data_IF_122626982275
#
_entry.id   IF_122626982275
#
_cell.length_a   1.000
_cell.length_b   1.000
_cell.length_c   1.000
_cell.angle_alpha   90.00
_cell.angle_beta   90.00
_cell.angle_gamma   90.00
#
_symmetry.space_group_name_H-M   'P 1'
#
loop_
_entity.id
_entity.type
_entity.pdbx_description
1 polymer ?
#
# COMPACT_ATOMS: atom_id res chain seq x y z
N UNK A 1 31.20 -4.49 -9.40
CA UNK A 1 29.90 -4.78 -9.13
C UNK A 1 29.04 -4.57 -10.10
N UNK A 2 28.17 -5.57 -10.36
CA UNK A 2 27.58 -5.51 -11.62
C UNK A 2 26.46 -5.26 -10.97
N UNK A 3 25.49 -3.31 -11.63
CA UNK A 3 24.60 -3.44 -11.43
C UNK A 3 23.99 -4.16 -11.86
N UNK A 4 23.09 -5.12 -11.37
CA UNK A 4 21.76 -5.82 -11.37
C UNK A 4 20.60 -4.69 -12.26
N UNK A 5 20.71 -4.83 -13.29
CA UNK A 5 19.72 -3.91 -14.13
C UNK A 5 18.22 -4.51 -14.05
N UNK A 6 17.54 -4.00 -12.61
CA UNK A 6 16.23 -4.60 -12.42
C UNK A 6 15.38 -3.63 -13.27
N UNK A 7 14.40 -4.22 -13.91
CA UNK A 7 13.56 -3.11 -14.53
C UNK A 7 12.18 -3.76 -13.80
N UNK A 8 11.76 -2.41 -12.69
CA UNK A 8 11.19 -2.33 -12.18
C UNK A 8 9.49 -1.54 -12.66
N UNK A 9 8.78 -2.51 -12.44
CA UNK A 9 7.35 -1.98 -13.36
C UNK A 9 5.94 -1.89 -12.34
N UNK A 10 4.98 -0.91 -12.93
CA UNK A 10 3.80 -0.57 -12.16
C UNK A 10 2.92 -1.69 -13.20
N UNK A 11 2.22 -2.71 -12.29
CA UNK A 11 1.53 -3.51 -12.74
C UNK A 11 -0.01 -2.92 -12.53
N UNK A 12 -0.36 -2.46 -11.99
CA UNK A 12 -1.59 -1.92 -11.65
C UNK A 12 -1.83 -0.11 -11.28
N UNK A 13 -2.60 0.56 -11.30
CA UNK A 13 -2.91 1.66 -10.42
C UNK A 13 -4.30 1.92 -10.35
N UNK A 14 -4.93 2.39 -9.24
CA UNK A 14 -6.11 2.18 -8.78
C UNK A 14 -6.59 3.47 -7.74
N UNK A 15 -7.82 3.95 -7.81
CA UNK A 15 -8.13 4.96 -6.49
C UNK A 15 -9.57 4.59 -6.26
N UNK A 16 -9.44 4.99 -5.03
CA UNK A 16 -11.26 5.44 -4.67
C UNK A 16 -11.57 6.62 -5.37
N UNK A 17 -12.90 7.08 -4.90
CA UNK A 17 -13.05 8.71 -4.93
C UNK A 17 -12.63 9.08 -4.03
N UNK A 18 -12.27 10.49 -4.30
CA UNK A 18 -12.46 11.61 -3.41
C UNK A 18 -13.70 12.14 -2.53
N UNK A 19 -13.96 11.77 -1.40
CA UNK A 19 -14.76 12.82 -0.57
C UNK A 19 -14.48 14.00 -0.32
N UNK A 20 -15.76 14.62 0.32
CA UNK A 20 -15.64 16.28 0.84
C UNK A 20 -15.85 15.58 2.05
N UNK A 21 -14.83 17.12 2.84
CA UNK A 21 -15.44 16.84 4.39
C UNK A 21 -16.82 16.62 4.75
N UNK A 22 -17.39 15.69 5.73
CA UNK A 22 -18.31 14.58 6.17
C UNK A 22 -19.25 14.42 5.05
N UNK A 23 -18.62 13.89 3.93
CA UNK A 23 -19.19 13.58 2.72
C UNK A 23 -19.56 11.97 2.90
N UNK A 24 -19.48 11.38 1.66
CA UNK A 24 -19.83 10.03 1.27
C UNK A 24 -19.06 8.84 2.35
N UNK A 25 -17.62 9.51 2.15
CA UNK A 25 -17.05 8.51 2.78
C UNK A 25 -16.74 8.36 4.48
N UNK A 26 -17.55 9.41 5.10
CA UNK A 26 -17.19 10.13 6.65
C UNK A 26 -17.59 8.93 7.43
N UNK A 27 -18.11 7.51 6.80
CA UNK A 27 -18.43 6.67 8.00
C UNK A 27 -16.97 5.38 7.83
N UNK A 28 -16.38 5.62 6.50
CA UNK A 28 -14.82 4.80 6.42
C UNK A 28 -13.96 4.87 7.05
N UNK A 29 -13.25 4.04 7.80
CA UNK A 29 -11.98 3.74 8.20
C UNK A 29 -10.60 4.30 7.06
N UNK A 30 -9.51 4.92 6.97
CA UNK A 30 -8.23 4.66 5.93
C UNK A 30 -7.75 3.39 6.10
N UNK A 31 -8.20 2.51 6.81
CA UNK A 31 -8.03 1.08 7.32
C UNK A 31 -8.95 0.22 5.40
N UNK A 32 -10.12 0.73 5.93
CA UNK A 32 -10.99 0.01 4.88
C UNK A 32 -10.81 0.25 3.70
N UNK A 33 -10.55 1.85 3.12
CA UNK A 33 -10.17 2.22 1.95
C UNK A 33 -9.13 1.34 1.46
N UNK A 34 -7.96 1.56 2.29
CA UNK A 34 -6.81 1.27 1.79
C UNK A 34 -6.45 -0.33 1.98
N UNK A 35 -7.70 -1.23 2.66
CA UNK A 35 -8.10 -2.69 2.39
C UNK A 35 -8.66 -2.99 0.92
N UNK A 36 -10.09 -2.03 0.31
CA UNK A 36 -10.58 -2.02 -1.17
C UNK A 36 -9.48 -1.60 -2.06
N UNK A 37 -8.57 -0.71 -1.91
CA UNK A 37 -7.78 -0.90 -2.91
C UNK A 37 -6.64 -1.04 -2.81
N UNK A 38 -6.01 -1.98 -1.85
CA UNK A 38 -5.35 -3.37 -1.70
C UNK A 38 -5.73 -4.44 -3.02
N UNK A 39 -7.46 -4.94 -2.83
CA UNK A 39 -7.31 -5.86 -3.05
C UNK A 39 -7.56 -5.35 -4.32
N UNK A 40 -8.40 -4.37 -4.89
CA UNK A 40 -8.41 -4.00 -6.50
C UNK A 40 -7.16 -4.15 -7.76
N UNK A 41 -6.00 -3.61 -6.57
CA UNK A 41 -4.91 -3.74 -7.04
C UNK A 41 -4.26 -5.35 -7.66
N UNK A 42 -4.56 -5.88 -6.15
CA UNK A 42 -4.29 -7.52 -6.30
C UNK A 42 -4.87 -7.78 -7.66
N UNK A 43 -6.14 -7.34 -7.99
CA UNK A 43 -7.21 -8.06 -8.80
C UNK A 43 -6.60 -7.33 -10.31
N UNK A 44 -6.28 -6.24 -10.40
CA UNK A 44 -5.79 -5.91 -11.88
C UNK A 44 -4.20 -5.83 -12.24
N UNK A 45 -3.29 -6.87 -11.15
CA UNK A 45 -2.09 -7.74 -11.45
C UNK A 45 -2.64 -8.81 -11.62
N UNK A 46 -3.45 -9.38 -11.61
CA UNK A 46 -3.33 -10.78 -11.72
C UNK A 46 -2.90 -11.52 -10.35
N UNK A 47 -2.86 -10.61 -9.17
CA UNK A 47 -1.54 -11.39 -8.32
C UNK A 47 -2.86 -11.53 -7.00
N UNK A 48 -2.36 -13.16 -6.38
CA UNK A 48 -2.47 -13.71 -5.15
C UNK A 48 -2.19 -12.65 -4.00
N UNK A 49 -2.79 -13.44 -2.86
CA UNK A 49 -2.57 -12.25 -1.77
C UNK A 49 -1.16 -12.72 -1.18
N UNK A 50 -0.59 -14.16 -1.25
CA UNK A 50 0.56 -14.82 -1.13
C UNK A 50 1.55 -14.12 -1.84
N UNK A 51 1.46 -13.27 -3.21
CA UNK A 51 2.42 -13.21 -4.07
C UNK A 51 3.13 -11.65 -3.55
N UNK A 52 2.09 -11.15 -2.71
CA UNK A 52 2.44 -10.04 -2.37
C UNK A 52 3.58 -9.72 -1.04
N UNK A 53 4.75 -9.19 -1.29
CA UNK A 53 5.15 -9.32 0.20
C UNK A 53 5.26 -8.16 1.23
N UNK A 54 4.65 -7.21 0.36
CA UNK A 54 4.47 -6.15 1.47
C UNK A 54 3.53 -4.70 0.93
N UNK A 55 2.76 -4.53 2.03
CA UNK A 55 2.18 -2.90 1.38
C UNK A 55 2.98 -2.34 2.08
N UNK A 56 3.23 -0.86 1.60
CA UNK A 56 3.38 0.53 1.98
C UNK A 56 2.20 1.67 2.17
N UNK A 57 1.86 2.34 2.58
CA UNK A 57 0.85 3.01 2.77
C UNK A 57 1.28 4.62 3.30
N UNK A 58 0.95 5.52 2.34
CA UNK A 58 0.88 7.03 2.67
C UNK A 58 -0.08 7.63 3.47
N UNK A 59 -0.26 7.94 4.70
CA UNK A 59 -1.84 8.31 5.52
C UNK A 59 -0.66 9.36 6.85
N UNK A 60 -1.11 10.40 6.19
CA UNK A 60 -0.58 11.76 7.00
C UNK A 60 -1.41 11.78 8.94
N UNK A 61 -2.26 11.43 8.88
CA UNK A 61 -3.21 11.81 10.04
C UNK A 61 -3.78 10.29 10.42
N UNK A 62 -2.69 9.47 11.56
CA UNK A 62 -3.47 8.25 11.98
C UNK A 62 -3.71 8.41 13.52
N UNK A 63 -3.82 9.08 14.12
CA UNK A 63 -5.17 9.29 15.26
C UNK A 63 -5.80 8.91 14.91
N UNK A 64 -6.21 8.31 16.35
CA UNK A 64 -7.60 7.60 16.41
C UNK A 64 -7.84 6.20 15.16
N UNK A 65 -7.15 6.23 14.54
CA UNK A 65 -7.00 4.55 13.63
C UNK A 65 -6.20 3.43 13.73
N UNK A 66 -6.13 3.30 15.45
CA UNK A 66 -5.49 2.26 16.14
C UNK A 66 -3.71 2.00 15.63
N UNK A 67 -3.49 0.78 15.65
CA UNK A 67 -1.95 0.53 15.40
C UNK A 67 -1.82 0.37 13.78
N UNK A 68 -0.73 0.89 12.94
CA UNK A 68 -0.67 0.88 11.87
C UNK A 68 -1.54 0.35 10.60
N UNK A 69 -2.10 1.30 10.17
CA UNK A 69 -3.39 1.21 9.93
C UNK A 69 -3.00 0.29 8.02
N UNK A 70 -1.72 0.69 8.01
CA UNK A 70 -1.06 -0.46 6.45
C UNK A 70 -1.57 -1.86 6.74
N UNK A 71 -1.02 -2.14 8.41
CA UNK A 71 -0.72 -3.44 8.52
C UNK A 71 -2.66 -3.98 8.74
N UNK A 72 -3.50 -3.41 8.90
CA UNK A 72 -5.13 -3.63 9.44
C UNK A 72 -5.50 -3.76 7.90
N UNK A 73 -4.96 -2.54 6.71
CA UNK A 73 -5.39 -2.66 5.18
C UNK A 73 -5.09 -4.03 4.71
N UNK A 74 -3.30 -4.73 5.18
CA UNK A 74 -3.04 -5.92 4.83
C UNK A 74 -4.08 -7.09 4.65
N UNK A 75 -4.16 -6.66 6.18
CA UNK A 75 -4.83 -8.60 7.06
C UNK A 75 -6.52 -8.10 6.42
N UNK A 76 -7.19 -7.04 5.92
CA UNK A 76 -8.75 -7.36 5.81
C UNK A 76 -8.58 -7.58 4.69
N UNK A 77 -7.70 -7.11 3.51
CA UNK A 77 -7.25 -7.58 1.91
C UNK A 77 -6.75 -8.55 1.81
N UNK A 78 -6.72 -9.49 2.95
CA UNK A 78 -6.41 -11.29 2.42
C UNK A 78 -4.91 -11.24 2.48
N UNK A 79 -3.90 -10.30 3.00
CA UNK A 79 -2.08 -10.97 2.54
C UNK A 79 -2.43 -10.85 3.63
N UNK A 80 -0.80 -12.07 3.42
CA UNK A 80 -0.59 -13.25 4.74
C UNK A 80 -0.53 -12.60 5.59
N UNK A 81 -0.33 -13.01 6.98
CA UNK A 81 -0.40 -12.68 8.14
C UNK A 81 1.27 -12.62 8.48
N UNK A 82 2.39 -13.35 7.20
CA UNK A 82 3.38 -13.32 7.40
C UNK A 82 3.82 -12.38 6.62
N UNK A 83 3.55 -11.59 6.22
CA UNK A 83 3.91 -10.36 5.59
C UNK A 83 3.92 -8.94 5.94
N UNK A 84 4.96 -8.52 5.65
CA UNK A 84 5.16 -7.20 6.30
C UNK A 84 4.22 -6.03 6.15
N UNK A 85 3.84 -5.02 6.94
CA UNK A 85 3.09 -3.60 6.15
C UNK A 85 3.45 -2.72 7.38
N UNK A 86 3.38 -1.44 6.73
CA UNK A 86 3.55 0.20 7.19
C UNK A 86 3.16 1.28 6.86
N UNK A 87 2.86 2.14 6.87
CA UNK A 87 2.41 3.53 7.26
C UNK A 87 4.39 4.08 7.38
N UNK A 88 3.80 5.39 5.76
CA UNK A 88 4.59 6.46 5.62
C UNK A 88 3.97 7.88 5.91
N UNK A 89 4.58 8.26 6.25
CA UNK A 89 4.63 9.95 6.88
C UNK A 89 5.01 11.12 5.68
N UNK A 90 5.52 11.65 5.03
CA UNK A 90 5.91 13.12 4.59
C UNK A 90 4.63 13.73 4.22
N UNK A 91 4.13 14.09 4.91
CA UNK A 91 2.95 15.32 4.41
C UNK A 91 2.15 15.05 3.25
N UNK A 92 1.60 15.71 2.76
CA UNK A 92 1.16 15.61 0.97
C UNK A 92 1.70 14.74 0.23
N UNK A 93 3.28 14.82 0.75
CA UNK A 93 3.73 13.55 -0.30
C UNK A 93 3.96 12.05 -0.04
N UNK A 94 3.49 11.74 1.13
CA UNK A 94 3.16 10.75 1.57
C UNK A 94 3.16 9.41 0.35
N UNK A 95 2.06 9.66 -0.16
CA UNK A 95 1.62 8.40 -1.09
C UNK A 95 2.78 8.24 -2.20
N UNK A 96 2.88 9.33 -3.21
CA UNK A 96 4.30 9.17 -3.83
C UNK A 96 5.64 8.43 -3.03
N UNK A 97 5.81 9.12 -1.86
CA UNK A 97 6.71 8.39 -1.04
C UNK A 97 6.57 7.05 -0.67
N UNK A 98 5.65 6.32 -0.66
CA UNK A 98 5.16 4.98 -0.59
C UNK A 98 5.49 4.22 -1.76
N UNK A 99 5.28 4.44 -2.91
CA UNK A 99 5.96 4.47 -4.37
C UNK A 99 7.63 4.45 -4.03
N UNK A 100 7.98 5.52 -4.06
CA UNK A 100 9.90 5.54 -3.78
C UNK A 100 10.05 4.46 -2.80
N UNK A 101 9.55 4.62 -1.71
CA UNK A 101 10.41 3.31 -0.43
C UNK A 101 10.07 1.73 -1.20
N UNK A 102 9.01 1.31 -1.89
CA UNK A 102 8.83 0.39 -3.37
C UNK A 102 9.87 -0.01 -3.85
N UNK A 103 10.18 0.78 -4.43
CA UNK A 103 11.43 0.71 -5.18
C UNK A 103 12.26 0.61 -4.87
N UNK A 104 12.37 1.66 -3.57
CA UNK A 104 13.91 0.93 -2.91
C UNK A 104 13.81 -0.20 -2.53
N UNK A 105 13.08 -0.42 -1.85
CA UNK A 105 12.74 -2.08 -1.08
C UNK A 105 12.88 -3.25 -1.84
N UNK A 106 12.51 -3.18 -3.35
CA UNK A 106 12.68 -4.14 -4.49
C UNK A 106 14.26 -4.22 -5.15
N UNK A 107 14.91 -2.60 -4.98
CA UNK A 107 16.14 -2.64 -5.64
C UNK A 107 16.88 -3.00 -4.36
N UNK A 108 17.34 -3.25 -3.16
CA UNK A 108 17.85 -3.53 -2.01
C UNK A 108 17.20 -5.52 -2.27
N UNK A 109 16.72 -5.62 -2.90
CA UNK A 109 16.25 -7.04 -2.86
C UNK A 109 15.42 -7.64 -1.15
N UNK A 110 14.75 -6.55 -1.02
CA UNK A 110 14.37 -7.01 0.10
C UNK A 110 12.52 -7.76 0.20
N UNK A 111 12.29 -7.09 -1.00
CA UNK A 111 11.18 -7.24 -1.71
C UNK A 111 11.09 -7.95 -2.79
N UNK A 112 9.87 -8.22 -3.74
CA UNK A 112 9.93 -8.73 -4.85
C UNK A 112 8.43 -8.08 -5.58
N UNK A 113 7.54 -8.04 -5.07
CA UNK A 113 5.98 -7.65 -5.23
C UNK A 113 5.87 -6.40 -4.03
N UNK A 114 5.21 -5.39 -4.36
CA UNK A 114 5.28 -4.25 -3.31
C UNK A 114 3.64 -4.01 -3.76
N UNK A 115 2.42 -3.19 -2.89
CA UNK A 115 1.51 -2.47 -2.97
C UNK A 115 1.93 -1.07 -2.15
N UNK A 116 1.66 -0.18 -3.09
CA UNK A 116 2.66 1.62 -2.88
C UNK A 116 1.42 2.00 -2.88
#
# INVERSE_FOLDING_TARGET
MSKDNKNIVITSAVRTAIGTFRGSLKDMQASDLGALITKAAMEKSNLNSNDVDELIMGQVLTGTAGQNPARQAAIQAGISIEKTAYVINQVCGSGLRSVAAGYQAIMSNDSKIIIA
#
